data_IF_174134294651
#
_entry.id   IF_174134294651
#
_cell.length_a   1.000
_cell.length_b   1.000
_cell.length_c   1.000
_cell.angle_alpha   90.00
_cell.angle_beta   90.00
_cell.angle_gamma   90.00
#
_symmetry.space_group_name_H-M   'P 1'
#
loop_
_entity.id
_entity.type
_entity.pdbx_description
1 polymer ?
#
# COMPACT_ATOMS: atom_id res chain seq x y z
N UNK A 1 -0.59 9.25 -23.56
CA UNK A 1 -1.56 10.12 -22.41
C UNK A 1 -0.63 10.68 -21.93
N UNK A 2 -0.57 12.32 -22.88
CA UNK A 2 0.81 13.15 -22.25
C UNK A 2 -0.17 13.76 -21.28
N UNK A 3 -0.06 14.04 -19.63
CA UNK A 3 -0.23 15.57 -19.20
C UNK A 3 0.53 16.26 -20.09
N UNK A 4 0.28 17.70 -19.82
CA UNK A 4 0.82 18.73 -21.16
C UNK A 4 1.69 19.02 -20.64
N UNK A 5 2.50 18.67 -19.84
CA UNK A 5 3.71 19.48 -18.73
C UNK A 5 4.75 18.77 -18.40
N UNK A 6 5.85 18.96 -18.50
CA UNK A 6 7.22 18.04 -18.49
C UNK A 6 7.19 18.08 -16.68
N UNK A 7 6.61 16.95 -15.64
CA UNK A 7 6.92 16.81 -14.75
C UNK A 7 8.39 16.37 -14.54
N UNK A 8 8.58 15.80 -13.17
CA UNK A 8 10.40 14.94 -12.79
C UNK A 8 9.98 13.54 -13.29
N UNK A 9 8.77 13.35 -13.39
CA UNK A 9 8.45 11.77 -13.33
C UNK A 9 7.21 11.76 -14.22
N UNK A 10 7.51 10.40 -15.14
CA UNK A 10 6.64 10.24 -15.96
C UNK A 10 5.35 9.79 -15.59
N UNK A 11 4.28 10.37 -15.92
CA UNK A 11 2.39 10.34 -15.20
C UNK A 11 2.15 8.51 -15.58
N UNK A 12 2.50 7.87 -16.33
CA UNK A 12 2.44 6.96 -16.45
C UNK A 12 3.03 5.70 -15.63
N UNK A 13 3.78 6.32 -15.12
CA UNK A 13 4.53 5.41 -13.56
C UNK A 13 4.17 5.60 -12.46
N UNK A 14 3.25 7.10 -12.28
CA UNK A 14 2.56 7.95 -11.17
C UNK A 14 1.03 6.47 -11.08
N UNK A 15 0.63 6.12 -12.66
CA UNK A 15 -0.37 5.67 -12.41
C UNK A 15 -0.67 4.16 -11.81
N UNK A 16 0.73 3.82 -13.06
CA UNK A 16 0.74 2.46 -12.59
C UNK A 16 1.54 1.96 -10.92
N UNK A 17 1.67 2.83 -10.19
CA UNK A 17 1.83 2.90 -9.00
C UNK A 17 0.89 2.97 -8.02
N UNK A 18 -0.53 3.95 -8.35
CA UNK A 18 -1.54 4.23 -7.94
C UNK A 18 -2.35 3.22 -6.88
N UNK A 19 -2.18 2.07 -7.12
CA UNK A 19 -2.79 0.99 -6.18
C UNK A 19 -1.88 0.71 -4.86
N UNK A 20 -0.30 0.60 -5.25
CA UNK A 20 0.72 0.95 -4.23
C UNK A 20 0.47 2.14 -3.00
N UNK A 21 0.15 2.78 -3.81
CA UNK A 21 -0.10 4.34 -2.91
C UNK A 21 -1.67 4.37 -2.20
N UNK A 22 -2.26 3.72 -3.04
CA UNK A 22 -4.00 4.22 -2.31
C UNK A 22 -3.85 2.61 -1.01
N UNK A 23 -2.89 1.60 -1.48
CA UNK A 23 -3.13 0.39 -0.18
C UNK A 23 -2.12 1.04 0.75
N UNK A 24 -1.28 1.91 0.86
CA UNK A 24 -0.11 2.19 1.94
C UNK A 24 1.04 1.40 1.67
N UNK A 25 1.55 0.46 0.59
CA UNK A 25 2.02 -0.10 0.41
C UNK A 25 3.78 0.31 -0.15
N UNK A 26 3.58 1.73 -0.61
CA UNK A 26 4.59 2.76 -0.76
C UNK A 26 5.89 2.27 -0.01
N UNK A 27 7.00 2.76 -0.34
CA UNK A 27 7.93 3.28 0.67
C UNK A 27 7.85 5.08 1.16
N UNK A 28 8.20 5.45 1.75
CA UNK A 28 8.53 6.75 2.30
C UNK A 28 8.77 7.80 1.01
N UNK A 29 10.10 7.54 0.39
CA UNK A 29 10.42 8.55 -0.68
C UNK A 29 9.15 8.43 -1.87
N UNK A 30 8.87 6.92 -1.94
CA UNK A 30 7.62 6.96 -3.16
C UNK A 30 6.87 7.36 -3.08
N UNK A 31 6.18 7.29 -1.57
CA UNK A 31 4.92 8.07 -1.42
C UNK A 31 4.97 9.69 -1.47
N UNK A 32 5.85 10.52 -0.76
CA UNK A 32 6.52 11.40 -1.23
C UNK A 32 6.30 11.78 -2.75
N UNK A 33 6.95 11.31 -3.67
CA UNK A 33 7.06 11.52 -5.05
C UNK A 33 5.92 11.18 -5.84
N UNK A 34 5.05 10.38 -5.32
CA UNK A 34 3.51 10.45 -5.98
C UNK A 34 2.52 11.52 -5.67
N UNK A 35 2.84 11.97 -4.30
CA UNK A 35 2.08 13.00 -4.06
C UNK A 35 2.25 14.15 -4.62
N UNK A 36 3.79 14.90 -4.56
CA UNK A 36 4.28 15.97 -5.09
C UNK A 36 3.99 15.77 -6.72
N UNK A 37 3.57 14.46 -7.61
CA UNK A 37 3.12 14.64 -8.87
C UNK A 37 1.93 15.09 -9.04
N UNK A 38 0.65 14.22 -7.78
CA UNK A 38 -0.51 14.87 -7.96
C UNK A 38 -0.87 15.79 -7.48
N UNK A 39 -0.07 16.56 -6.96
CA UNK A 39 -0.56 17.95 -6.51
C UNK A 39 -0.25 18.98 -7.97
N UNK A 40 0.79 18.63 -8.39
CA UNK A 40 0.92 19.31 -9.49
C UNK A 40 0.56 19.00 -10.91
N UNK A 41 0.16 17.74 -10.92
CA UNK A 41 -1.01 17.14 -12.45
C UNK A 41 -2.22 16.82 -12.08
N UNK A 42 -3.03 18.05 -12.82
CA UNK A 42 -4.45 17.57 -12.47
C UNK A 42 -5.03 16.58 -13.68
N UNK A 43 -4.14 15.94 -14.75
CA UNK A 43 -4.87 15.35 -15.08
C UNK A 43 -4.95 13.76 -14.35
N UNK A 44 -3.49 13.45 -13.76
CA UNK A 44 -3.31 12.33 -13.31
C UNK A 44 -4.30 12.47 -11.45
N UNK A 45 -4.41 13.44 -11.01
CA UNK A 45 -4.85 13.72 -9.96
C UNK A 45 -6.74 13.13 -9.88
N UNK A 46 -7.26 13.78 -11.30
CA UNK A 46 -8.34 13.28 -11.77
C UNK A 46 -8.55 11.55 -11.92
N UNK A 47 -7.80 11.04 -12.25
CA UNK A 47 -8.02 9.54 -12.57
C UNK A 47 -7.72 8.51 -11.34
N UNK A 48 -6.49 9.22 -10.61
CA UNK A 48 -6.12 8.91 -9.22
C UNK A 48 -7.61 8.79 -8.22
N UNK A 49 -8.71 9.96 -8.21
CA UNK A 49 -9.92 10.19 -7.60
C UNK A 49 -10.58 9.28 -8.05
N UNK A 50 -11.10 9.08 -9.46
CA UNK A 50 -11.50 7.94 -9.85
C UNK A 50 -11.70 5.98 -8.68
N UNK A 51 -9.94 6.31 -8.91
CA UNK A 51 -9.39 5.26 -8.17
C UNK A 51 -9.92 5.06 -6.68
N UNK A 52 -9.56 6.15 -5.99
CA UNK A 52 -9.64 5.99 -5.28
C UNK A 52 -11.28 5.74 -4.29
N UNK A 53 -12.37 6.71 -5.15
CA UNK A 53 -13.68 6.89 -4.82
C UNK A 53 -14.22 4.99 -4.91
N UNK A 54 -13.88 4.61 -5.85
CA UNK A 54 -14.32 3.13 -6.00
C UNK A 54 -13.83 1.90 -5.08
N UNK A 55 -12.30 2.36 -4.56
CA UNK A 55 -11.96 1.76 -3.54
C UNK A 55 -12.31 1.89 -2.37
N UNK A 56 -12.73 3.31 -1.92
CA UNK A 56 -13.46 3.68 -0.92
C UNK A 56 -14.96 3.32 -0.71
N UNK A 57 -15.57 3.04 -2.10
CA UNK A 57 -17.42 2.49 -1.97
C UNK A 57 -17.07 0.92 -1.68
N UNK A 58 -16.14 0.30 -2.37
CA UNK A 58 -16.02 -0.86 -2.17
C UNK A 58 -15.70 -1.51 -0.85
N UNK A 59 -14.67 -0.62 0.08
CA UNK A 59 -14.25 -0.62 1.42
C UNK A 59 -15.58 -0.40 2.25
N UNK A 60 -16.83 0.32 1.91
CA UNK A 60 -17.83 0.39 2.33
C UNK A 60 -19.22 -0.73 2.45
N UNK A 61 -19.22 -0.79 1.10
CA UNK A 61 -20.07 -1.82 0.35
C UNK A 61 -19.84 -3.59 1.09
N UNK A 62 -18.45 -4.16 0.88
CA UNK A 62 -17.92 -5.12 1.14
C UNK A 62 -16.80 -5.78 2.26
N UNK A 63 -16.43 -4.00 2.83
CA UNK A 63 -15.33 -4.20 3.83
C UNK A 63 -16.26 -4.69 5.38
N UNK A 64 -17.33 -4.76 5.31
CA UNK A 64 -18.65 -4.89 6.48
C UNK A 64 -18.19 -6.61 7.01
N UNK A 65 -17.69 -7.32 6.68
CA UNK A 65 -17.51 -9.11 7.26
C UNK A 65 -16.42 -8.35 8.67
N UNK A 66 -16.51 -8.53 9.64
CA UNK A 66 -15.67 -8.46 10.58
C UNK A 66 -14.43 -10.15 10.68
N UNK A 67 -13.40 -10.37 10.31
CA UNK A 67 -12.90 -11.80 10.50
C UNK A 67 -12.94 -12.15 11.30
N UNK A 68 -13.78 -13.41 11.63
CA UNK A 68 -13.74 -14.31 12.60
C UNK A 68 -12.69 -14.33 13.90
N UNK A 69 -13.29 -14.42 15.36
CA UNK A 69 -11.72 -14.18 16.12
C UNK A 69 -11.23 -15.54 16.39
N UNK A 70 -11.25 -16.60 15.77
CA UNK A 70 -10.88 -17.87 15.69
C UNK A 70 -9.40 -17.67 14.73
N UNK A 71 -9.70 -16.72 13.43
CA UNK A 71 -9.16 -16.77 12.82
C UNK A 71 -7.83 -15.20 13.27
N UNK A 72 -8.38 -14.48 13.97
CA UNK A 72 -7.75 -13.81 14.54
C UNK A 72 -6.67 -14.42 15.73
N UNK A 73 -7.16 -14.92 16.36
CA UNK A 73 -6.24 -15.83 17.28
C UNK A 73 -5.60 -16.93 16.41
N UNK A 74 -5.45 -17.65 15.84
CA UNK A 74 -4.90 -18.41 15.01
C UNK A 74 -3.71 -17.33 14.04
N UNK A 75 -3.55 -16.46 13.80
CA UNK A 75 -2.63 -15.47 13.12
C UNK A 75 -1.78 -15.48 14.45
N UNK A 76 -2.51 -14.98 15.54
CA UNK A 76 -1.36 -14.00 16.80
C UNK A 76 -0.87 -15.38 17.33
N UNK A 77 -1.18 -16.78 17.14
CA UNK A 77 -0.54 -18.19 17.71
C UNK A 77 0.55 -17.99 16.68
N UNK A 78 0.22 -18.13 15.14
CA UNK A 78 1.20 -18.30 14.09
C UNK A 78 2.20 -17.01 14.55
N UNK A 79 2.25 -16.03 14.23
CA UNK A 79 3.40 -15.02 14.42
C UNK A 79 4.11 -15.07 15.55
N UNK A 80 3.78 -15.39 16.89
CA UNK A 80 4.24 -15.37 18.47
C UNK A 80 5.65 -17.16 17.50
N UNK A 81 4.88 -17.83 17.23
CA UNK A 81 5.79 -18.59 16.91
C UNK A 81 7.01 -18.30 16.08
N UNK A 82 6.39 -17.84 15.60
CA UNK A 82 7.65 -17.13 14.25
C UNK A 82 8.58 -16.93 14.81
N UNK A 83 8.11 -15.82 15.71
CA UNK A 83 9.03 -15.00 16.61
C UNK A 83 10.49 -15.21 17.32
N UNK A 84 9.31 -17.05 17.89
CA UNK A 84 10.52 -17.79 18.78
C UNK A 84 11.43 -18.36 17.98
N UNK A 85 10.76 -18.75 16.48
CA UNK A 85 11.76 -19.25 15.69
C UNK A 85 12.99 -18.10 14.99
N UNK A 86 12.58 -16.71 14.78
CA UNK A 86 13.00 -15.83 14.64
C UNK A 86 14.79 -15.61 16.04
N UNK A 87 14.25 -15.98 16.82
CA UNK A 87 15.13 -15.81 18.32
C UNK A 87 16.01 -17.39 18.22
N UNK A 88 15.25 -18.41 18.10
CA UNK A 88 16.35 -19.45 18.29
C UNK A 88 17.30 -19.78 17.03
N UNK A 89 16.64 -19.05 16.18
CA UNK A 89 17.92 -19.04 14.72
C UNK A 89 19.29 -17.94 15.02
N UNK A 90 18.72 -17.22 15.68
CA UNK A 90 19.59 -15.77 16.70
C UNK A 90 20.91 -15.99 17.33
N UNK A 91 20.40 -17.48 18.30
CA UNK A 91 21.11 -17.74 19.51
C UNK A 91 22.13 -19.19 18.90
N UNK A 92 22.07 -19.33 17.72
CA UNK A 92 22.84 -20.59 16.95
C UNK A 92 24.22 -19.62 16.20
N UNK A 93 25.30 -18.46 16.81
CA UNK A 93 26.45 -18.69 16.43
C UNK A 93 27.53 -18.45 17.09
N UNK A 94 27.93 -19.66 17.54
CA UNK A 94 29.43 -19.66 18.22
C UNK A 94 30.05 -20.42 16.59
N UNK A 95 31.08 -19.50 16.83
CA UNK A 95 32.08 -19.55 15.73
C UNK A 95 32.84 -18.18 15.28
#
# INVERSE_FOLDING_TARGET
MSCGASHNIDCRKVLDAVFLYLDGECNGSQQNLIRSHLDECSPCLREFGVEHEVKMLVARKCGGERAPDSLRLSVLARLRAARSDTDAAAEFQPE
#
